data_IF_190521639792
#
_entry.id   IF_190521639792
#
_cell.length_a   1.000
_cell.length_b   1.000
_cell.length_c   1.000
_cell.angle_alpha   90.00
_cell.angle_beta   90.00
_cell.angle_gamma   90.00
#
_symmetry.space_group_name_H-M   'P 1'
#
loop_
_entity.id
_entity.type
_entity.pdbx_description
1 polymer ?
#
# COMPACT_ATOMS: atom_id res chain seq x y z
N UNK A 1 0.96 -14.19 -51.12
CA UNK A 1 -0.43 -13.28 -52.15
C UNK A 1 -1.49 -13.72 -50.63
N UNK A 2 -1.14 -12.16 -49.36
CA UNK A 2 -1.30 -10.97 -49.48
C UNK A 2 -2.61 -10.47 -49.67
N UNK A 3 -3.43 -9.45 -48.52
CA UNK A 3 -4.01 -8.69 -48.72
C UNK A 3 -6.63 -8.97 -48.89
N UNK A 4 -6.47 -8.78 -47.66
CA UNK A 4 -8.12 -8.09 -47.36
C UNK A 4 -9.06 -9.24 -47.39
N UNK A 5 -10.30 -8.04 -46.43
CA UNK A 5 -11.60 -8.74 -46.06
C UNK A 5 -11.00 -9.57 -44.67
N UNK A 6 -11.70 -9.41 -43.73
CA UNK A 6 -12.36 -8.68 -43.03
C UNK A 6 -11.92 -7.43 -42.11
N UNK A 7 -12.24 -6.19 -42.19
CA UNK A 7 -12.85 -5.40 -41.02
C UNK A 7 -13.86 -5.01 -41.21
N UNK A 8 -14.80 -4.95 -40.19
CA UNK A 8 -15.66 -4.20 -39.76
C UNK A 8 -16.94 -5.04 -38.87
N UNK A 9 -16.95 -4.86 -37.61
CA UNK A 9 -17.95 -4.77 -36.77
C UNK A 9 -17.62 -4.57 -35.39
N UNK A 10 -17.69 -2.98 -34.79
CA UNK A 10 -17.53 -2.69 -33.57
C UNK A 10 -19.45 -2.10 -33.48
N UNK A 11 -19.37 -1.98 -32.03
CA UNK A 11 -20.86 -1.14 -31.68
C UNK A 11 -22.11 -2.34 -31.84
N UNK A 12 -22.20 -2.57 -30.76
CA UNK A 12 -23.59 -2.78 -29.89
C UNK A 12 -23.79 -3.06 -27.95
N UNK A 13 -24.32 -2.81 -27.38
CA UNK A 13 -24.50 -2.59 -26.38
C UNK A 13 -23.24 -2.48 -25.16
N UNK A 14 -23.31 -1.62 -24.60
CA UNK A 14 -22.91 -0.74 -22.99
C UNK A 14 -24.05 -0.25 -22.84
N UNK A 15 -24.59 -0.83 -21.61
CA UNK A 15 -25.67 -0.12 -20.33
C UNK A 15 -24.96 0.40 -19.65
N UNK A 16 -25.15 1.61 -19.34
CA UNK A 16 -24.56 2.02 -17.87
C UNK A 16 -25.03 2.04 -16.29
N UNK A 17 -24.14 1.31 -15.74
CA UNK A 17 -24.25 0.76 -14.14
C UNK A 17 -24.24 2.25 -13.26
N UNK A 18 -24.96 2.61 -12.51
CA UNK A 18 -24.66 3.91 -11.53
C UNK A 18 -23.32 4.21 -10.68
N UNK A 19 -23.95 5.97 -11.22
CA UNK A 19 -22.63 6.69 -10.72
C UNK A 19 -23.25 7.16 -8.73
N UNK A 20 -22.20 6.44 -8.42
CA UNK A 20 -22.08 6.73 -6.85
C UNK A 20 -20.96 8.14 -6.82
N UNK A 21 -20.72 9.24 -5.99
CA UNK A 21 -20.01 10.23 -6.49
C UNK A 21 -19.19 10.33 -4.50
N UNK A 22 -17.64 9.89 -5.02
CA UNK A 22 -17.09 9.79 -4.08
C UNK A 22 -16.74 11.47 -3.53
N UNK A 23 -16.98 12.12 -2.33
CA UNK A 23 -16.49 13.08 -1.78
C UNK A 23 -15.74 13.36 -1.57
N UNK A 24 -14.47 14.17 -2.88
CA UNK A 24 -13.33 14.81 -2.63
C UNK A 24 -13.30 16.45 -2.55
N UNK A 25 -12.92 16.83 -0.78
CA UNK A 25 -12.87 17.58 0.12
C UNK A 25 -11.81 18.59 -0.47
N UNK A 26 -12.30 19.68 -1.47
CA UNK A 26 -10.85 20.78 -1.21
C UNK A 26 -11.35 21.80 -0.27
N UNK A 27 -10.40 22.02 0.33
CA UNK A 27 -10.64 23.54 1.51
C UNK A 27 -10.16 24.32 0.53
N UNK A 28 -10.68 25.45 -0.22
CA UNK A 28 -10.42 26.61 -0.85
C UNK A 28 -10.95 27.20 -0.37
N UNK A 29 -10.46 28.25 0.37
CA UNK A 29 -10.92 29.44 1.06
C UNK A 29 -10.92 30.55 0.31
N UNK A 30 -12.64 31.04 0.04
CA UNK A 30 -12.89 32.27 -1.10
C UNK A 30 -14.21 32.66 -0.09
N UNK A 31 -13.84 34.22 -0.02
CA UNK A 31 -14.69 35.37 0.72
C UNK A 31 -15.75 35.67 0.38
N UNK A 32 -16.48 36.27 1.24
CA UNK A 32 -17.78 37.81 1.08
C UNK A 32 -18.92 37.26 1.50
N UNK A 33 -19.53 38.46 2.21
CA UNK A 33 -19.38 39.82 1.94
C UNK A 33 -19.92 40.31 3.58
N UNK A 34 -19.23 41.19 4.11
CA UNK A 34 -19.68 42.00 5.05
C UNK A 34 -19.74 44.05 4.55
N UNK A 35 -20.93 44.31 4.70
CA UNK A 35 -21.64 46.15 4.53
C UNK A 35 -21.75 46.43 5.36
N UNK A 36 -20.74 48.10 5.23
CA UNK A 36 -21.57 49.39 5.97
C UNK A 36 -20.64 49.20 7.81
N UNK A 37 -19.76 50.06 8.33
CA UNK A 37 -19.79 51.55 8.98
C UNK A 37 -18.15 51.84 8.28
N UNK A 38 -17.92 53.27 7.80
CA UNK A 38 -18.87 54.44 8.33
C UNK A 38 -18.39 55.15 8.41
N UNK A 39 -17.61 56.09 7.36
CA UNK A 39 -16.73 57.35 7.34
C UNK A 39 -15.47 57.23 7.93
N UNK A 40 -14.37 57.99 7.33
CA UNK A 40 -13.08 58.68 8.01
C UNK A 40 -13.51 60.29 8.35
N UNK A 41 -11.87 60.67 8.97
CA UNK A 41 -10.98 61.41 8.34
C UNK A 41 -9.64 61.34 8.90
N UNK A 42 -8.65 62.06 8.05
CA UNK A 42 -8.23 62.42 7.20
C UNK A 42 -6.69 62.65 6.91
N UNK A 43 -5.70 62.33 5.82
CA UNK A 43 -4.49 63.18 5.99
C UNK A 43 -3.34 63.70 6.69
N UNK A 44 -1.82 63.28 6.03
CA UNK A 44 -1.05 62.92 4.91
C UNK A 44 0.46 63.06 5.67
N UNK A 45 1.24 62.43 4.89
CA UNK A 45 2.49 62.47 4.72
C UNK A 45 3.55 64.25 5.09
N UNK A 46 4.48 64.27 5.82
CA UNK A 46 5.76 63.90 5.39
C UNK A 46 7.23 64.83 6.23
N UNK A 47 8.46 64.33 5.83
CA UNK A 47 9.57 65.35 6.14
C UNK A 47 9.80 65.77 7.53
N UNK A 48 11.41 65.40 7.88
CA UNK A 48 12.01 66.29 8.40
C UNK A 48 12.80 67.58 7.85
N UNK A 49 13.16 68.87 8.17
CA UNK A 49 14.40 68.60 9.24
C UNK A 49 14.47 70.07 9.40
N UNK A 50 15.40 70.48 10.92
CA UNK A 50 16.44 70.91 11.26
C UNK A 50 16.03 71.96 12.07
N UNK A 51 16.08 72.65 13.33
CA UNK A 51 15.93 73.87 13.55
C UNK A 51 16.32 74.06 15.70
N UNK A 52 17.26 73.63 16.16
CA UNK A 52 17.72 74.69 17.67
C UNK A 52 16.90 74.75 18.65
N UNK A 53 18.16 73.78 19.89
CA UNK A 53 18.59 74.78 20.74
C UNK A 53 17.26 75.77 21.32
N UNK A 54 17.09 75.58 22.99
CA UNK A 54 17.54 74.68 24.03
C UNK A 54 16.29 74.82 24.77
N UNK A 55 16.05 73.72 25.45
CA UNK A 55 16.45 73.59 26.99
C UNK A 55 15.26 72.41 27.48
N UNK A 56 15.93 72.25 28.96
CA UNK A 56 14.80 70.82 29.97
C UNK A 56 15.29 69.86 29.57
N UNK A 57 14.68 68.53 30.62
CA UNK A 57 15.00 67.34 31.40
C UNK A 57 14.12 67.00 30.43
N UNK A 58 13.99 65.93 29.91
CA UNK A 58 13.11 64.82 29.40
C UNK A 58 13.36 63.73 29.94
N UNK A 59 12.32 63.34 30.97
CA UNK A 59 12.06 61.85 31.29
C UNK A 59 12.21 61.00 30.07
N UNK A 60 12.96 59.40 29.97
CA UNK A 60 12.89 58.42 29.15
C UNK A 60 11.99 57.83 29.96
N UNK A 61 10.23 57.67 29.37
CA UNK A 61 9.55 57.08 29.04
C UNK A 61 9.71 55.76 29.01
N UNK A 62 9.03 54.51 29.55
CA UNK A 62 9.40 53.17 29.12
C UNK A 62 9.05 52.86 27.74
N UNK A 63 9.34 52.05 26.78
CA UNK A 63 9.22 51.37 25.90
C UNK A 63 7.47 50.47 25.98
N UNK A 64 6.58 50.27 25.15
CA UNK A 64 4.98 50.45 25.25
C UNK A 64 5.11 48.25 25.26
N UNK A 65 4.56 48.27 26.32
CA UNK A 65 4.53 46.60 26.20
C UNK A 65 4.56 46.04 27.73
N UNK A 66 5.08 46.94 28.66
CA UNK A 66 5.17 46.55 30.23
C UNK A 66 3.84 47.11 30.35
N UNK A 67 3.27 46.22 31.16
CA UNK A 67 1.78 46.96 32.00
C UNK A 67 2.61 47.94 32.89
N UNK A 68 1.49 48.99 33.56
CA UNK A 68 1.94 50.12 34.08
C UNK A 68 2.03 49.61 35.26
N UNK A 69 3.11 49.05 35.58
CA UNK A 69 3.13 48.61 37.65
C UNK A 69 2.98 49.59 38.02
N UNK A 70 2.19 49.74 39.27
CA UNK A 70 1.97 50.63 39.57
C UNK A 70 3.17 51.43 40.87
N UNK A 71 3.56 52.80 40.63
CA UNK A 71 4.84 53.22 40.77
C UNK A 71 4.91 52.91 42.72
N UNK A 72 6.17 52.17 42.61
CA UNK A 72 6.37 51.78 43.80
C UNK A 72 6.97 52.58 44.97
N UNK A 73 7.30 52.66 46.25
CA UNK A 73 8.13 53.45 47.11
C UNK A 73 8.52 52.20 47.91
N UNK A 74 9.87 52.35 48.21
CA UNK A 74 10.74 51.56 48.67
C UNK A 74 11.82 52.35 49.72
N UNK A 75 11.26 52.84 50.94
CA UNK A 75 12.16 53.04 51.97
C UNK A 75 12.87 51.96 53.04
N UNK A 76 14.28 51.24 52.56
CA UNK A 76 14.42 50.51 53.62
C UNK A 76 15.52 51.03 54.13
N UNK A 77 15.64 50.61 55.69
CA UNK A 77 16.95 51.15 56.43
C UNK A 77 17.67 50.12 56.88
N UNK A 78 18.83 49.23 57.00
CA UNK A 78 19.24 48.13 57.60
C UNK A 78 18.63 47.23 57.71
N UNK A 79 18.31 46.82 56.68
CA UNK A 79 17.18 45.28 56.71
C UNK A 79 17.86 44.58 55.99
N UNK A 80 17.59 42.97 55.81
CA UNK A 80 18.33 41.79 55.23
C UNK A 80 18.21 42.06 54.20
N UNK A 81 19.14 41.77 52.64
CA UNK A 81 18.47 41.62 51.47
C UNK A 81 17.80 40.29 51.39
N UNK A 82 17.78 39.61 51.99
CA UNK A 82 16.49 38.63 51.55
C UNK A 82 15.50 38.75 52.04
N UNK A 83 14.95 39.57 53.14
CA UNK A 83 14.03 40.45 53.33
C UNK A 83 13.08 41.55 52.56
N UNK A 84 14.16 42.53 51.47
CA UNK A 84 13.86 42.92 50.89
C UNK A 84 13.29 42.59 49.73
N UNK A 85 14.23 41.60 49.28
CA UNK A 85 13.94 40.74 47.71
C UNK A 85 13.10 39.70 48.16
N UNK A 86 12.18 39.40 49.23
CA UNK A 86 10.87 38.74 49.53
C UNK A 86 9.61 39.50 49.20
N UNK A 87 9.91 40.66 49.69
CA UNK A 87 8.95 42.08 49.79
C UNK A 87 8.93 42.06 48.18
N UNK A 88 9.88 42.11 47.39
CA UNK A 88 10.00 42.54 46.13
C UNK A 88 9.43 41.21 45.13
N UNK A 89 9.55 39.72 45.47
CA UNK A 89 9.16 38.35 45.21
C UNK A 89 7.53 38.51 44.80
N UNK A 90 7.04 39.07 46.86
CA UNK A 90 5.56 38.88 46.76
C UNK A 90 4.93 40.15 46.10
N UNK A 91 5.41 41.11 45.39
CA UNK A 91 4.99 42.06 44.27
C UNK A 91 4.99 42.05 42.95
N UNK A 92 5.79 40.92 42.56
CA UNK A 92 6.31 40.82 41.44
C UNK A 92 5.54 38.96 40.59
N UNK A 93 4.90 38.50 41.83
CA UNK A 93 4.50 37.44 41.69
C UNK A 93 5.33 36.28 41.29
N UNK A 94 6.61 36.04 41.94
CA UNK A 94 8.04 35.94 41.29
C UNK A 94 8.33 35.06 43.03
N UNK A 95 9.25 33.45 42.42
CA UNK A 95 9.53 33.58 43.59
C UNK A 95 11.54 34.26 43.48
N UNK A 96 11.62 34.57 44.54
CA UNK A 96 13.10 35.08 44.14
C UNK A 96 14.04 34.43 45.49
N UNK A 97 15.41 33.76 45.04
CA UNK A 97 16.04 33.13 45.92
C UNK A 97 17.98 34.01 46.38
N UNK A 98 17.59 34.21 47.08
CA UNK A 98 19.23 34.37 47.28
C UNK A 98 20.34 33.60 47.76
N UNK A 99 21.34 33.11 46.79
CA UNK A 99 22.17 32.28 46.58
C UNK A 99 23.31 32.19 47.98
N UNK A 100 23.95 33.82 48.10
CA UNK A 100 24.73 34.75 48.75
C UNK A 100 24.93 34.74 50.31
N UNK A 101 25.41 35.04 51.10
CA UNK A 101 25.10 35.45 52.82
C UNK A 101 24.41 36.54 52.72
N UNK A 102 23.86 36.59 53.64
CA UNK A 102 22.85 37.72 54.24
C UNK A 102 23.15 39.54 53.96
N UNK A 103 23.47 40.31 53.24
CA UNK A 103 23.94 41.69 53.12
C UNK A 103 22.99 42.35 54.03
N UNK A 104 23.17 43.33 54.69
CA UNK A 104 22.30 44.21 55.09
C UNK A 104 22.63 45.69 54.25
N UNK A 105 21.20 46.04 53.56
CA UNK A 105 21.12 46.96 52.67
C UNK A 105 20.45 48.16 53.23
N UNK A 106 20.68 49.28 52.36
CA UNK A 106 19.61 50.52 53.08
C UNK A 106 19.52 51.24 51.75
N UNK A 107 18.39 51.13 51.22
CA UNK A 107 17.84 51.79 49.76
C UNK A 107 16.69 52.30 49.63
N UNK A 108 16.31 53.64 49.55
CA UNK A 108 15.65 54.59 49.10
C UNK A 108 15.20 54.65 47.61
N UNK A 109 13.92 54.66 47.26
CA UNK A 109 13.74 54.38 45.52
C UNK A 109 12.32 54.89 45.26
N UNK A 110 11.95 55.97 44.86
CA UNK A 110 10.44 55.89 44.50
C UNK A 110 9.95 56.15 43.23
N UNK A 111 8.59 55.81 42.93
CA UNK A 111 8.38 56.12 41.69
C UNK A 111 8.71 54.91 40.28
N UNK A 112 9.56 54.01 40.30
CA UNK A 112 9.93 52.49 39.64
C UNK A 112 8.76 51.78 40.35
N UNK A 113 8.76 50.61 38.81
CA UNK A 113 8.65 49.38 39.28
C UNK A 113 9.13 48.28 40.10
N UNK A 114 8.61 47.65 40.16
CA UNK A 114 9.46 46.42 41.39
C UNK A 114 10.46 46.17 40.95
N UNK A 115 10.48 45.36 39.41
CA UNK A 115 11.46 44.90 39.17
C UNK A 115 12.48 45.69 38.77
N UNK A 116 12.36 46.93 38.16
CA UNK A 116 13.57 47.99 38.27
C UNK A 116 13.83 48.24 39.57
N UNK A 117 13.29 48.59 40.56
CA UNK A 117 13.65 48.23 41.73
C UNK A 117 14.53 47.43 42.52
N UNK A 118 14.54 46.60 41.88
CA UNK A 118 15.66 45.16 42.23
C UNK A 118 16.65 45.46 41.33
N UNK A 119 16.59 45.41 40.06
CA UNK A 119 17.85 45.85 39.46
C UNK A 119 18.76 46.54 39.40
N UNK A 120 18.32 48.22 39.94
CA UNK A 120 18.98 49.21 40.69
C UNK A 120 19.33 48.86 42.01
N UNK A 121 18.79 47.86 42.74
CA UNK A 121 19.30 47.32 43.91
C UNK A 121 21.00 46.31 43.98
N UNK A 122 20.22 45.69 43.09
CA UNK A 122 21.68 44.60 42.51
C UNK A 122 22.78 45.24 42.09
N UNK A 123 22.38 46.24 40.99
CA UNK A 123 23.88 46.71 40.52
C UNK A 123 24.26 47.37 41.67
N UNK A 124 23.82 48.27 42.39
CA UNK A 124 24.16 48.83 43.48
C UNK A 124 25.17 48.33 44.45
N UNK A 125 24.47 46.94 45.12
CA UNK A 125 25.36 45.95 45.95
C UNK A 125 26.53 45.06 45.69
N UNK A 126 26.62 45.21 44.33
CA UNK A 126 27.46 44.29 42.79
C UNK A 126 26.93 43.06 42.89
N UNK A 127 25.79 42.97 43.12
CA UNK A 127 24.96 41.01 42.37
C UNK A 127 24.50 41.50 41.41
N UNK A 128 24.40 39.91 40.58
CA UNK A 128 23.23 39.76 39.37
C UNK A 128 22.14 38.91 39.38
N UNK A 129 21.58 38.80 38.13
CA UNK A 129 20.36 37.84 38.72
C UNK A 129 20.27 37.00 36.89
N UNK A 130 19.86 35.74 37.57
CA UNK A 130 19.19 34.46 36.27
C UNK A 130 17.72 34.52 36.77
N UNK A 131 17.00 34.81 35.61
CA UNK A 131 15.26 34.74 35.58
C UNK A 131 15.01 33.52 35.06
N UNK A 132 14.61 32.25 35.38
CA UNK A 132 13.72 31.15 34.48
C UNK A 132 12.45 30.77 35.25
N UNK A 133 11.66 31.25 34.50
CA UNK A 133 10.00 30.43 35.03
C UNK A 133 9.40 30.85 35.49
N UNK A 134 9.92 32.56 36.67
CA UNK A 134 8.90 32.88 37.15
C UNK A 134 9.78 32.72 38.65
N UNK A 135 11.10 31.79 38.95
CA UNK A 135 12.33 31.86 39.45
C UNK A 135 13.17 32.96 38.90
N UNK A 136 13.76 33.89 39.99
CA UNK A 136 15.14 34.41 40.14
C UNK A 136 16.17 34.12 41.05
N UNK A 137 17.05 33.68 40.68
CA UNK A 137 18.08 33.65 41.71
C UNK A 137 19.14 35.01 41.44
N UNK A 138 19.41 35.10 42.76
CA UNK A 138 20.58 36.14 42.92
C UNK A 138 21.37 35.73 43.18
N UNK A 139 22.89 36.44 42.67
CA UNK A 139 24.34 35.92 43.69
C UNK A 139 24.94 36.93 42.99
N UNK A 140 26.42 37.15 43.98
CA UNK A 140 27.46 37.41 42.83
C UNK A 140 28.37 36.95 41.25
N UNK A 141 28.34 37.74 40.18
CA UNK A 141 28.55 37.44 39.05
C UNK A 141 29.58 36.50 38.83
N UNK A 142 29.75 36.01 39.72
CA UNK A 142 31.46 34.70 40.04
C UNK A 142 30.45 33.59 40.11
N UNK A 143 29.95 33.29 41.10
CA UNK A 143 29.10 32.21 41.92
C UNK A 143 27.98 31.86 40.75
N UNK A 144 27.37 32.80 40.47
CA UNK A 144 26.04 32.72 39.38
C UNK A 144 26.46 32.10 38.29
N UNK A 145 28.30 32.44 37.30
CA UNK A 145 28.85 32.00 36.69
C UNK A 145 29.54 30.29 36.75
N UNK A 146 30.16 30.14 37.89
CA UNK A 146 30.43 28.75 38.43
C UNK A 146 29.60 27.60 38.82
N UNK A 147 28.69 27.92 39.44
CA UNK A 147 27.82 27.61 40.12
C UNK A 147 26.40 26.83 38.72
N UNK A 148 26.13 27.76 38.22
CA UNK A 148 24.94 27.62 37.31
C UNK A 148 25.39 27.99 35.57
N UNK A 149 26.42 28.49 35.47
CA UNK A 149 26.64 28.75 33.88
C UNK A 149 27.15 27.69 33.25
N UNK A 150 27.63 26.71 33.98
CA UNK A 150 28.68 25.91 33.55
C UNK A 150 27.97 24.05 33.07
N UNK A 151 26.79 24.10 32.62
CA UNK A 151 26.20 23.77 32.73
C UNK A 151 25.63 23.41 30.91
N UNK A 152 26.36 24.51 30.26
CA UNK A 152 26.35 24.81 28.59
C UNK A 152 27.16 23.24 28.21
N UNK A 153 26.47 21.88 28.00
CA UNK A 153 27.23 20.38 27.53
C UNK A 153 26.85 20.42 25.88
N UNK A 154 27.97 19.89 25.37
CA UNK A 154 28.01 19.79 24.11
C UNK A 154 27.68 18.15 23.94
N UNK A 155 26.54 17.75 23.42
CA UNK A 155 26.63 16.15 23.83
C UNK A 155 26.24 15.87 22.23
N UNK A 156 26.41 14.97 21.98
CA UNK A 156 26.70 14.18 20.55
C UNK A 156 25.49 12.79 20.76
N UNK A 157 24.57 12.79 20.08
CA UNK A 157 23.60 11.74 20.19
C UNK A 157 23.87 10.77 18.57
N UNK A 158 23.94 9.56 18.72
CA UNK A 158 23.90 9.13 17.11
C UNK A 158 22.81 8.06 17.28
N UNK A 159 22.08 7.96 16.19
CA UNK A 159 20.79 7.27 15.93
C UNK A 159 21.04 6.46 14.89
N UNK A 160 20.26 5.09 15.08
CA UNK A 160 19.90 4.03 14.46
C UNK A 160 19.46 3.84 13.22
N UNK A 161 17.74 4.19 13.48
CA UNK A 161 16.89 4.20 12.44
C UNK A 161 16.49 5.69 11.99
N UNK A 162 16.58 6.52 12.27
CA UNK A 162 15.77 7.89 12.07
C UNK A 162 17.23 8.98 12.08
N UNK A 163 17.40 9.88 10.78
CA UNK A 163 17.99 10.52 10.88
C UNK A 163 17.81 12.12 11.10
N UNK A 164 18.58 12.99 11.08
CA UNK A 164 18.92 14.61 12.06
C UNK A 164 17.32 14.75 11.26
N UNK A 165 17.20 15.58 10.40
CA UNK A 165 15.95 16.13 9.67
C UNK A 165 14.74 15.72 10.26
N UNK A 166 14.56 14.92 10.15
CA UNK A 166 12.62 14.60 10.86
C UNK A 166 13.14 14.43 12.49
N UNK A 167 13.93 14.20 12.88
CA UNK A 167 14.47 14.52 14.05
C UNK A 167 14.07 16.01 14.84
N UNK A 168 14.96 16.79 13.98
CA UNK A 168 14.94 18.51 14.43
C UNK A 168 13.20 18.58 14.11
N UNK A 169 12.75 18.33 12.97
CA UNK A 169 10.90 18.42 12.83
C UNK A 169 10.31 18.06 13.66
N UNK A 170 10.90 17.17 14.60
CA UNK A 170 10.07 16.71 15.73
C UNK A 170 10.88 17.59 16.92
N UNK A 171 11.40 17.74 17.20
CA UNK A 171 12.01 18.86 18.46
C UNK A 171 11.75 19.87 18.69
N UNK A 172 11.27 20.51 17.09
CA UNK A 172 10.62 21.96 17.03
C UNK A 172 9.21 21.60 17.63
N UNK A 173 8.51 20.33 17.30
CA UNK A 173 7.17 20.12 17.70
C UNK A 173 6.56 20.25 19.12
N UNK A 174 8.09 19.95 19.86
CA UNK A 174 7.95 19.55 21.30
C UNK A 174 8.66 20.77 21.92
N UNK A 175 8.11 21.63 21.06
CA UNK A 175 9.06 23.03 21.76
C UNK A 175 10.42 23.31 22.13
N UNK A 176 11.42 22.46 21.51
CA UNK A 176 12.73 22.17 22.26
C UNK A 176 13.70 23.03 21.16
N UNK A 177 14.12 24.58 21.35
CA UNK A 177 14.36 24.84 20.75
C UNK A 177 16.05 25.42 20.80
N UNK A 178 17.04 24.46 20.61
CA UNK A 178 18.39 23.86 21.19
C UNK A 178 19.41 24.28 19.86
N UNK A 179 20.34 25.51 20.42
CA UNK A 179 21.38 25.07 19.38
C UNK A 179 22.04 23.75 19.09
N UNK A 180 21.55 23.06 17.65
CA UNK A 180 21.71 22.01 17.07
C UNK A 180 22.73 22.52 15.73
N UNK A 181 24.02 21.29 15.73
CA UNK A 181 25.23 21.45 14.22
C UNK A 181 25.00 19.93 13.91
N UNK A 182 24.85 19.81 12.98
CA UNK A 182 24.48 18.15 12.22
C UNK A 182 25.50 18.71 11.05
N UNK A 183 26.08 17.24 10.81
CA UNK A 183 27.00 17.26 9.38
C UNK A 183 26.82 16.72 8.33
N UNK A 184 26.61 17.13 6.99
CA UNK A 184 26.02 16.25 6.10
C UNK A 184 26.68 15.04 5.49
N UNK A 185 28.09 14.81 6.30
CA UNK A 185 28.63 13.57 6.04
C UNK A 185 28.21 12.68 6.94
N UNK A 186 27.42 12.63 8.12
CA UNK A 186 27.13 11.87 9.05
C UNK A 186 25.26 12.13 9.54
N UNK A 187 24.06 11.61 8.38
CA UNK A 187 22.93 12.33 8.82
C UNK A 187 22.26 11.52 9.99
N UNK A 188 23.17 10.80 10.63
CA UNK A 188 22.05 10.22 11.88
C UNK A 188 23.22 10.39 13.41
N UNK A 189 23.90 11.05 13.20
CA UNK A 189 24.51 12.54 14.15
C UNK A 189 24.02 13.99 14.32
N UNK A 190 23.63 13.86 15.69
CA UNK A 190 23.07 15.02 16.15
C UNK A 190 23.87 15.81 17.30
N UNK A 191 24.25 16.83 17.21
CA UNK A 191 25.18 17.39 18.24
C UNK A 191 24.07 18.50 18.68
N UNK A 192 23.78 18.10 19.99
CA UNK A 192 23.18 19.38 20.68
C UNK A 192 24.27 20.43 21.73
N UNK A 193 24.02 21.50 21.80
CA UNK A 193 24.25 22.37 22.96
C UNK A 193 23.28 22.35 23.86
N UNK A 194 23.59 22.67 25.29
CA UNK A 194 22.67 22.76 26.16
C UNK A 194 22.44 22.13 27.39
N UNK A 195 21.55 22.83 28.69
CA UNK A 195 21.42 22.38 30.06
C UNK A 195 21.56 20.60 29.82
N UNK A 196 21.81 20.19 31.04
CA UNK A 196 21.97 18.22 31.28
C UNK A 196 20.46 17.99 31.43
N UNK A 197 19.42 18.87 31.67
CA UNK A 197 17.98 19.19 31.87
C UNK A 197 17.24 18.81 30.38
N UNK A 198 17.79 19.78 29.38
CA UNK A 198 17.76 19.73 28.05
C UNK A 198 18.24 18.60 27.28
N UNK A 199 19.54 18.40 27.60
CA UNK A 199 19.73 17.20 26.67
C UNK A 199 19.81 15.94 27.59
N UNK A 200 18.72 15.63 28.59
CA UNK A 200 18.05 14.89 29.22
C UNK A 200 16.61 14.58 28.29
N UNK A 201 15.79 15.59 27.67
CA UNK A 201 14.88 15.83 27.50
C UNK A 201 14.90 15.03 26.18
N UNK A 202 16.34 15.77 24.84
CA UNK A 202 16.37 15.38 23.82
C UNK A 202 16.85 13.78 23.68
N UNK A 203 17.33 13.23 24.55
CA UNK A 203 17.45 11.55 24.70
C UNK A 203 16.56 11.23 25.05
N UNK A 204 15.28 11.40 25.46
CA UNK A 204 14.15 10.55 26.16
C UNK A 204 13.48 10.79 24.88
N UNK A 205 13.84 11.78 23.64
CA UNK A 205 12.41 11.98 22.65
C UNK A 205 13.06 11.12 21.65
N UNK A 206 14.64 11.29 21.60
CA UNK A 206 15.44 10.65 21.00
C UNK A 206 14.92 8.92 20.66
N UNK A 207 14.99 8.42 22.35
CA UNK A 207 14.65 6.94 22.59
C UNK A 207 13.29 6.86 22.50
N UNK A 208 12.20 7.44 22.62
CA UNK A 208 10.96 7.23 21.77
C UNK A 208 11.08 7.68 20.34
N UNK A 209 11.90 8.16 20.11
CA UNK A 209 11.47 8.11 17.93
C UNK A 209 12.23 7.26 17.26
N UNK A 210 13.80 6.97 17.54
CA UNK A 210 14.74 5.93 16.78
C UNK A 210 14.39 4.59 16.95
N UNK A 211 13.10 4.39 16.70
CA UNK A 211 12.16 3.19 16.34
C UNK A 211 12.11 2.53 14.96
N UNK A 212 12.62 0.73 14.85
CA UNK A 212 12.63 0.87 13.16
C UNK A 212 10.99 1.08 12.82
N UNK A 213 9.88 0.99 13.55
CA UNK A 213 8.96 1.89 12.57
C UNK A 213 9.03 2.97 12.27
N UNK A 214 10.06 3.71 12.43
CA UNK A 214 9.61 5.32 12.43
C UNK A 214 10.84 5.36 11.20
N UNK A 215 11.34 4.72 10.16
CA UNK A 215 12.74 4.83 9.66
C UNK A 215 11.66 5.75 8.16
N UNK A 216 12.57 6.87 7.98
CA UNK A 216 11.76 7.72 6.89
C UNK A 216 11.90 6.99 5.57
N UNK A 217 11.39 7.49 4.60
CA UNK A 217 11.68 7.33 3.28
C UNK A 217 12.80 7.20 2.20
N UNK A 218 13.98 7.90 2.78
CA UNK A 218 14.85 7.82 2.47
C UNK A 218 16.41 7.26 2.52
N UNK A 219 15.62 6.26 3.82
CA UNK A 219 16.97 5.49 4.52
C UNK A 219 17.67 4.47 3.46
N UNK A 220 18.15 4.33 3.02
CA UNK A 220 19.04 3.32 2.22
C UNK A 220 19.17 2.14 3.19
N UNK A 221 17.60 1.53 2.75
CA UNK A 221 17.63 -0.37 3.92
C UNK A 221 18.30 -1.04 2.77
N UNK A 222 18.66 -2.15 4.17
CA UNK A 222 19.73 -3.48 3.42
C UNK A 222 18.84 -4.02 2.06
N UNK A 223 19.24 -4.06 1.21
CA UNK A 223 18.28 -5.23 0.23
C UNK A 223 18.43 -6.82 0.27
N UNK A 224 17.63 -7.61 1.07
CA UNK A 224 17.81 -8.63 1.77
C UNK A 224 17.02 -9.69 0.26
N UNK A 225 17.95 -10.75 0.28
CA UNK A 225 17.52 -11.74 -0.11
C UNK A 225 16.31 -12.70 0.47
N UNK A 226 15.77 -13.41 -0.27
CA UNK A 226 14.76 -14.67 0.01
C UNK A 226 14.58 -15.55 -1.29
N UNK A 227 14.82 -16.92 -0.60
CA UNK A 227 15.31 -17.99 -1.48
C UNK A 227 13.85 -18.89 -1.01
N UNK A 228 13.17 -19.35 -1.87
CA UNK A 228 11.90 -20.17 -1.87
C UNK A 228 11.97 -21.95 -2.52
N UNK A 229 11.79 -22.60 -1.72
CA UNK A 229 11.93 -24.08 -2.32
C UNK A 229 10.74 -24.68 -3.26
N UNK A 230 9.24 -24.32 -2.89
CA UNK A 230 8.16 -25.31 -3.15
C UNK A 230 7.55 -23.87 -3.88
N UNK A 231 7.28 -22.80 -3.25
CA UNK A 231 6.26 -21.65 -3.90
C UNK A 231 7.00 -20.95 -4.85
N UNK A 232 6.45 -20.09 -5.87
CA UNK A 232 6.85 -18.83 -6.57
C UNK A 232 6.38 -17.46 -5.84
N UNK A 233 7.97 -16.92 -5.58
CA UNK A 233 7.70 -15.30 -5.26
C UNK A 233 6.92 -14.39 -5.66
N UNK A 234 5.99 -14.40 -6.43
CA UNK A 234 4.62 -13.78 -6.79
C UNK A 234 3.67 -13.93 -6.25
N UNK A 235 3.37 -15.56 -5.95
CA UNK A 235 2.42 -16.09 -4.73
C UNK A 235 2.67 -15.12 -3.59
N UNK A 236 3.80 -15.38 -2.83
CA UNK A 236 4.10 -14.58 -1.96
C UNK A 236 4.56 -12.97 -1.86
N UNK A 237 4.50 -12.57 -2.14
CA UNK A 237 4.19 -11.07 -3.00
C UNK A 237 3.09 -10.61 -3.20
N UNK A 238 2.19 -11.01 -3.61
CA UNK A 238 0.80 -10.91 -3.28
C UNK A 238 0.36 -11.06 -2.24
N UNK A 239 0.37 -12.06 -1.14
CA UNK A 239 0.45 -11.91 0.81
C UNK A 239 0.96 -11.15 1.40
N UNK A 240 1.95 -10.49 1.11
CA UNK A 240 3.28 -9.20 2.07
C UNK A 240 2.20 -8.22 2.68
N UNK A 241 1.13 -7.43 1.11
CA UNK A 241 0.27 -6.38 1.68
C UNK A 241 -0.65 -7.00 2.85
N UNK A 242 -1.34 -8.20 2.61
CA UNK A 242 -2.43 -8.77 3.04
C UNK A 242 -1.78 -8.55 5.21
N UNK A 243 -0.29 -8.58 4.99
CA UNK A 243 0.77 -8.99 6.35
C UNK A 243 0.80 -7.07 6.91
N UNK A 244 0.46 -6.37 5.77
CA UNK A 244 0.81 -4.37 6.06
C UNK A 244 1.71 -4.27 5.66
N UNK A 245 2.84 -5.06 5.19
CA UNK A 245 4.51 -5.09 4.41
C UNK A 245 4.35 -4.43 3.38
N UNK A 246 4.17 -2.92 3.30
CA UNK A 246 4.03 -2.61 1.96
C UNK A 246 5.73 -2.05 1.80
N UNK A 247 5.87 -3.08 0.61
CA UNK A 247 7.42 -2.85 0.26
C UNK A 247 7.60 -3.24 -1.19
N UNK A 248 8.18 -2.45 -1.98
CA UNK A 248 8.56 -2.70 -3.76
C UNK A 248 9.70 -4.21 -3.27
N UNK A 249 9.08 -5.24 -4.04
CA UNK A 249 9.53 -6.44 -3.83
C UNK A 249 10.40 -6.38 -5.55
N UNK A 250 11.69 -7.07 -5.94
CA UNK A 250 12.42 -6.74 -7.10
C UNK A 250 11.98 -8.66 -7.41
N UNK A 251 11.61 -9.00 -8.68
CA UNK A 251 11.96 -9.84 -8.94
C UNK A 251 12.73 -10.09 -10.19
N UNK A 252 12.97 -11.58 -10.38
CA UNK A 252 13.87 -11.43 -12.17
C UNK A 252 13.06 -12.98 -12.10
N UNK A 253 12.43 -12.69 -13.73
CA UNK A 253 11.69 -13.55 -14.37
C UNK A 253 12.57 -15.36 -14.59
N UNK A 254 13.75 -15.19 -15.07
CA UNK A 254 14.95 -16.38 -14.68
C UNK A 254 14.80 -16.81 -13.36
N UNK A 255 14.28 -16.35 -12.20
CA UNK A 255 14.75 -17.19 -10.86
C UNK A 255 13.45 -16.74 -10.16
N UNK A 256 12.22 -17.33 -10.41
CA UNK A 256 11.01 -17.26 -10.01
C UNK A 256 10.81 -17.49 -8.69
N UNK A 257 11.86 -18.25 -8.19
CA UNK A 257 11.79 -18.80 -6.65
C UNK A 257 12.28 -17.73 -5.62
N UNK A 258 13.06 -16.51 -6.51
CA UNK A 258 13.98 -15.21 -5.81
C UNK A 258 13.18 -14.09 -5.55
N UNK A 259 13.15 -13.65 -4.42
CA UNK A 259 13.30 -12.04 -4.87
C UNK A 259 13.71 -11.39 -3.59
N UNK A 260 13.80 -10.36 -4.12
CA UNK A 260 14.64 -9.33 -3.09
C UNK A 260 14.04 -7.82 -2.27
N UNK A 261 13.78 -8.07 -1.11
CA UNK A 261 12.95 -6.57 -0.61
C UNK A 261 13.80 -5.87 0.09
N UNK A 262 13.88 -4.57 -0.20
CA UNK A 262 14.23 -3.46 1.12
C UNK A 262 13.64 -3.21 2.20
N UNK A 263 14.11 -3.62 3.07
CA UNK A 263 13.16 -3.59 4.53
C UNK A 263 14.42 -3.61 5.57
N UNK A 264 13.35 -3.54 7.16
CA UNK A 264 14.12 -3.56 7.97
C UNK A 264 14.53 -4.97 8.71
N UNK A 265 15.56 -4.99 9.39
CA UNK A 265 15.33 -6.65 10.29
C UNK A 265 14.72 -7.25 10.24
N UNK A 266 13.88 -6.56 11.42
CA UNK A 266 12.63 -6.88 11.81
C UNK A 266 11.62 -7.16 11.14
N UNK A 267 11.07 -6.49 9.68
CA UNK A 267 10.47 -7.13 8.69
C UNK A 267 11.02 -8.17 7.40
N UNK A 268 12.49 -8.26 7.85
CA UNK A 268 12.81 -9.32 6.72
C UNK A 268 13.03 -10.56 8.11
N UNK A 269 12.78 -10.55 9.02
CA UNK A 269 12.52 -12.03 10.25
C UNK A 269 11.07 -12.06 9.90
N UNK A 270 10.15 -10.81 10.34
CA UNK A 270 8.70 -11.47 10.03
C UNK A 270 8.45 -12.01 8.73
N UNK A 271 9.42 -11.79 7.30
CA UNK A 271 9.26 -12.34 5.92
C UNK A 271 9.42 -13.52 6.17
N UNK A 272 10.59 -14.00 7.08
CA UNK A 272 11.17 -15.30 7.11
C UNK A 272 10.45 -16.17 7.03
N UNK A 273 9.72 -16.06 8.60
CA UNK A 273 8.77 -16.60 9.06
C UNK A 273 7.72 -17.07 8.56
N UNK A 274 6.83 -16.31 7.36
CA UNK A 274 6.28 -16.53 6.54
C UNK A 274 6.44 -17.61 5.44
N UNK A 275 7.87 -17.27 4.93
CA UNK A 275 8.01 -18.23 4.26
C UNK A 275 8.18 -19.23 5.05
N UNK A 276 8.61 -19.33 6.19
CA UNK A 276 8.97 -20.77 6.97
C UNK A 276 7.62 -21.70 7.40
N UNK A 277 6.48 -20.46 7.34
CA UNK A 277 4.74 -21.51 7.27
C UNK A 277 4.53 -21.76 6.53
N UNK A 278 4.42 -20.59 4.72
CA UNK A 278 3.41 -21.07 3.46
C UNK A 278 4.52 -22.04 2.40
N UNK A 279 5.83 -21.68 2.56
CA UNK A 279 6.74 -22.44 1.65
C UNK A 279 6.88 -23.77 1.88
N UNK A 280 5.71 -24.65 1.53
CA UNK A 280 5.60 -25.93 2.12
C UNK A 280 5.54 -26.95 0.85
N UNK A 281 5.51 -28.44 0.39
CA UNK A 281 5.18 -29.21 -0.89
C UNK A 281 3.90 -28.84 -1.20
N UNK A 282 2.86 -28.87 -0.67
CA UNK A 282 1.51 -28.63 -0.71
C UNK A 282 0.97 -27.44 -1.44
N UNK A 283 2.05 -26.13 -0.66
CA UNK A 283 1.30 -25.12 -1.19
C UNK A 283 2.16 -24.51 -2.76
N UNK A 284 3.12 -25.48 -3.44
CA UNK A 284 3.40 -24.95 -4.19
C UNK A 284 3.00 -24.70 -5.24
N UNK A 285 4.05 -24.09 -6.54
CA UNK A 285 2.88 -23.46 -7.25
C UNK A 285 3.21 -24.72 -8.34
N UNK A 286 1.90 -25.40 -8.35
CA UNK A 286 1.96 -26.74 -9.28
C UNK A 286 1.40 -26.43 -10.64
N UNK A 287 2.38 -26.85 -11.46
CA UNK A 287 1.89 -26.98 -12.51
C UNK A 287 0.61 -27.17 -13.27
N UNK A 288 0.05 -26.66 -14.03
CA UNK A 288 -1.59 -27.53 -14.73
C UNK A 288 -1.06 -28.97 -15.22
N UNK A 289 -1.61 -29.26 -14.66
CA UNK A 289 -1.72 -31.14 -14.37
C UNK A 289 -2.22 -31.36 -16.26
N UNK A 290 -1.45 -31.50 -17.26
CA UNK A 290 -1.78 -31.96 -18.58
C UNK A 290 -1.80 -33.35 -18.67
N UNK A 291 -2.87 -34.18 -18.63
CA UNK A 291 -2.85 -35.92 -18.91
C UNK A 291 -3.59 -35.75 -20.51
N UNK A 292 -3.82 -36.97 -21.07
CA UNK A 292 -4.00 -37.84 -22.33
C UNK A 292 -5.84 -38.33 -21.88
N UNK A 293 -6.39 -38.09 -21.37
CA UNK A 293 -7.60 -38.95 -20.93
C UNK A 293 -8.38 -39.98 -21.99
N UNK A 294 -8.01 -41.32 -22.26
CA UNK A 294 -8.58 -42.09 -23.28
C UNK A 294 -10.26 -42.57 -23.07
N UNK A 295 -10.85 -42.33 -23.31
CA UNK A 295 -12.68 -42.24 -23.88
C UNK A 295 -12.52 -43.93 -24.28
N UNK A 296 -14.31 -44.33 -24.15
CA UNK A 296 -14.50 -46.00 -24.29
C UNK A 296 -15.61 -46.04 -25.69
N UNK A 297 -16.66 -44.77 -25.10
CA UNK A 297 -18.32 -45.07 -25.94
C UNK A 297 -18.35 -43.77 -26.39
N UNK A 298 -17.72 -42.69 -26.19
CA UNK A 298 -18.06 -41.60 -26.70
C UNK A 298 -16.69 -40.91 -27.56
N UNK A 299 -17.23 -40.18 -28.48
CA UNK A 299 -15.62 -39.32 -28.89
C UNK A 299 -15.37 -38.33 -28.42
N UNK A 300 -14.18 -38.21 -28.80
CA UNK A 300 -13.36 -36.45 -28.18
C UNK A 300 -14.26 -35.72 -28.58
N UNK A 301 -15.04 -34.79 -29.34
CA UNK A 301 -15.55 -34.34 -29.99
C UNK A 301 -17.28 -33.84 -28.94
N UNK A 302 -17.75 -34.86 -28.95
CA UNK A 302 -18.52 -34.97 -28.47
C UNK A 302 -18.64 -34.70 -26.45
N UNK A 303 -17.47 -35.50 -25.97
CA UNK A 303 -16.97 -35.04 -24.86
C UNK A 303 -16.72 -33.77 -24.40
N UNK A 304 -15.68 -32.57 -25.41
CA UNK A 304 -15.37 -31.78 -25.09
C UNK A 304 -16.95 -31.08 -25.40
N UNK A 305 -17.30 -30.86 -26.27
CA UNK A 305 -18.89 -30.08 -26.35
C UNK A 305 -19.61 -29.97 -24.64
N UNK A 306 -19.80 -31.12 -24.20
CA UNK A 306 -20.66 -32.03 -22.90
C UNK A 306 -20.38 -31.32 -22.23
N UNK A 307 -18.25 -31.20 -21.65
CA UNK A 307 -17.72 -30.69 -20.44
C UNK A 307 -18.01 -29.31 -20.95
N UNK A 308 -17.90 -28.17 -21.88
CA UNK A 308 -18.19 -27.12 -22.01
C UNK A 308 -19.75 -26.72 -21.82
N UNK A 309 -20.31 -27.30 -22.48
CA UNK A 309 -22.16 -26.77 -21.76
C UNK A 309 -22.50 -27.29 -20.98
N UNK A 310 -21.79 -27.95 -19.50
CA UNK A 310 -21.98 -28.06 -18.33
C UNK A 310 -21.17 -26.95 -17.31
N UNK A 311 -20.20 -26.42 -17.83
CA UNK A 311 -19.87 -25.21 -17.15
C UNK A 311 -19.08 -25.27 -15.70
N UNK A 312 -18.73 -26.50 -15.77
CA UNK A 312 -18.49 -27.14 -14.46
C UNK A 312 -16.96 -26.43 -13.41
N UNK A 313 -16.15 -25.77 -14.76
CA UNK A 313 -14.53 -25.68 -14.13
C UNK A 313 -14.57 -24.74 -15.06
N UNK A 314 -14.23 -23.15 -14.71
CA UNK A 314 -13.66 -22.27 -15.11
C UNK A 314 -12.36 -22.14 -15.52
N UNK A 315 -11.37 -23.32 -14.87
CA UNK A 315 -10.23 -23.22 -14.75
C UNK A 315 -9.32 -24.36 -15.87
N UNK A 316 -10.54 -25.47 -16.57
CA UNK A 316 -10.24 -26.46 -17.13
C UNK A 316 -10.31 -25.97 -18.51
N UNK A 317 -8.77 -26.46 -19.11
CA UNK A 317 -8.97 -26.01 -20.42
C UNK A 317 -8.70 -27.69 -21.15
N UNK A 318 -9.87 -27.98 -22.57
CA UNK A 318 -9.50 -29.32 -22.84
C UNK A 318 -9.33 -29.46 -24.81
N UNK A 319 -8.45 -29.87 -24.98
CA UNK A 319 -7.77 -29.82 -26.43
C UNK A 319 -8.49 -31.20 -26.93
N UNK A 320 -8.81 -31.32 -28.47
CA UNK A 320 -9.23 -32.84 -28.79
C UNK A 320 -7.85 -32.46 -30.32
N UNK A 321 -7.62 -33.83 -30.49
CA UNK A 321 -6.90 -34.13 -31.58
C UNK A 321 -7.15 -33.68 -32.82
N UNK A 322 -6.48 -34.12 -33.87
CA UNK A 322 -6.80 -34.71 -35.19
C UNK A 322 -8.34 -35.50 -35.56
N UNK A 323 -9.24 -35.28 -36.24
CA UNK A 323 -10.21 -36.00 -36.19
C UNK A 323 -11.06 -36.01 -34.59
N UNK A 324 -11.42 -35.36 -34.56
CA UNK A 324 -12.72 -35.60 -33.05
C UNK A 324 -13.70 -36.37 -33.20
N UNK A 325 -14.08 -36.08 -34.41
CA UNK A 325 -15.27 -36.91 -34.33
C UNK A 325 -15.07 -38.78 -34.31
N UNK A 326 -14.29 -38.72 -34.54
CA UNK A 326 -13.71 -40.41 -34.85
C UNK A 326 -12.62 -40.88 -33.27
N UNK A 327 -11.91 -40.05 -32.79
CA UNK A 327 -10.90 -40.15 -31.68
C UNK A 327 -11.63 -40.31 -30.17
N UNK A 328 -10.55 -40.93 -29.70
CA UNK A 328 -11.36 -41.16 -28.17
C UNK A 328 -10.65 -40.82 -27.58
N UNK A 329 -9.61 -39.97 -27.57
CA UNK A 329 -8.60 -39.29 -26.97
C UNK A 329 -8.90 -37.56 -26.69
N UNK A 330 -8.66 -37.19 -26.03
CA UNK A 330 -8.56 -36.22 -24.92
C UNK A 330 -7.99 -35.26 -24.20
N UNK A 331 -7.29 -34.31 -24.53
CA UNK A 331 -5.43 -33.47 -24.13
C UNK A 331 -6.73 -32.56 -22.80
N UNK A 332 -6.60 -32.87 -21.33
CA UNK A 332 -7.23 -32.36 -20.57
C UNK A 332 -6.13 -31.30 -19.68
N UNK A 333 -5.95 -30.16 -19.86
CA UNK A 333 -4.77 -29.09 -18.95
C UNK A 333 -5.94 -28.84 -17.63
N UNK A 334 -5.67 -29.01 -16.55
CA UNK A 334 -6.51 -28.79 -15.41
C UNK A 334 -5.46 -28.23 -14.19
N UNK A 335 -6.17 -27.22 -12.95
CA UNK A 335 -5.58 -27.40 -11.85
C UNK A 335 -5.11 -28.85 -11.58
N UNK A 336 -4.13 -29.17 -10.65
CA UNK A 336 -3.85 -30.17 -9.66
C UNK A 336 -5.30 -30.51 -8.46
N UNK A 337 -6.22 -29.81 -8.20
CA UNK A 337 -6.29 -29.19 -7.07
C UNK A 337 -7.99 -30.30 -7.67
N UNK A 338 -8.22 -30.31 -9.25
CA UNK A 338 -9.15 -30.68 -10.34
C UNK A 338 -9.24 -31.81 -10.69
N UNK A 339 -7.87 -32.23 -10.55
CA UNK A 339 -7.57 -33.43 -11.54
C UNK A 339 -8.89 -34.61 -11.28
N UNK A 340 -9.03 -35.07 -9.80
CA UNK A 340 -9.63 -36.36 -9.77
C UNK A 340 -11.37 -36.13 -10.11
N UNK A 341 -11.17 -34.58 -9.63
CA UNK A 341 -12.72 -34.51 -10.03
C UNK A 341 -13.22 -34.87 -11.37
N UNK A 342 -12.19 -34.00 -12.56
CA UNK A 342 -11.95 -33.99 -13.76
C UNK A 342 -12.21 -35.65 -14.33
N UNK A 343 -11.64 -36.44 -13.87
CA UNK A 343 -11.48 -37.86 -13.85
C UNK A 343 -12.87 -38.32 -13.73
N UNK A 344 -13.47 -38.14 -12.93
CA UNK A 344 -14.81 -38.68 -12.42
C UNK A 344 -15.88 -38.08 -12.87
N UNK A 345 -16.12 -36.90 -13.34
CA UNK A 345 -16.83 -35.90 -14.46
C UNK A 345 -16.81 -36.78 -16.08
N UNK A 346 -15.50 -37.29 -16.54
CA UNK A 346 -15.32 -37.86 -17.77
C UNK A 346 -15.43 -39.03 -17.88
N UNK A 347 -15.34 -39.49 -16.65
CA UNK A 347 -15.66 -41.28 -16.57
C UNK A 347 -17.52 -41.14 -16.15
N UNK A 348 -17.92 -40.39 -15.94
CA UNK A 348 -19.61 -40.52 -15.62
C UNK A 348 -20.34 -40.01 -17.02
N UNK A 349 -19.81 -39.16 -17.99
CA UNK A 349 -19.73 -38.86 -19.02
C UNK A 349 -19.86 -39.89 -20.30
N UNK A 350 -18.50 -40.65 -19.83
CA UNK A 350 -18.22 -41.84 -21.07
C UNK A 350 -19.17 -43.26 -20.40
N UNK A 351 -20.41 -42.99 -19.89
CA UNK A 351 -21.25 -44.40 -19.39
C UNK A 351 -21.58 -45.14 -20.72
N UNK A 352 -22.04 -46.36 -21.50
CA UNK A 352 -22.02 -46.91 -22.11
C UNK A 352 -23.99 -46.89 -22.20
N UNK A 353 -24.33 -45.82 -23.13
CA UNK A 353 -25.69 -45.47 -23.80
C UNK A 353 -26.56 -46.35 -23.97
N UNK A 354 -27.76 -46.52 -24.01
CA UNK A 354 -29.12 -47.13 -24.81
C UNK A 354 -29.17 -47.42 -25.94
N UNK A 355 -29.15 -48.70 -26.73
CA UNK A 355 -29.22 -48.26 -28.10
C UNK A 355 -30.27 -48.23 -28.64
N UNK A 356 -30.36 -46.88 -29.61
CA UNK A 356 -31.11 -46.75 -30.39
C UNK A 356 -31.46 -47.01 -31.88
N UNK A 357 -32.80 -47.11 -32.66
CA UNK A 357 -32.89 -46.85 -34.00
C UNK A 357 -32.82 -45.48 -35.05
N UNK A 358 -31.78 -45.44 -36.04
CA UNK A 358 -31.49 -44.11 -36.72
C UNK A 358 -31.26 -44.76 -37.90
N UNK A 359 -32.33 -43.71 -38.77
CA UNK A 359 -32.40 -43.89 -40.24
C UNK A 359 -31.30 -42.61 -40.44
N UNK A 360 -29.83 -43.25 -41.38
CA UNK A 360 -28.86 -42.78 -41.69
C UNK A 360 -28.81 -42.21 -43.10
N UNK A 361 -29.03 -43.08 -44.06
CA UNK A 361 -29.03 -42.85 -45.99
C UNK A 361 -30.28 -43.73 -46.29
N UNK A 362 -30.26 -43.08 -47.81
CA UNK A 362 -31.67 -43.73 -48.26
C UNK A 362 -31.41 -43.61 -49.89
N UNK A 363 -31.55 -44.83 -50.79
CA UNK A 363 -31.22 -44.84 -52.15
C UNK A 363 -31.96 -45.98 -53.19
N UNK A 364 -31.96 -45.52 -54.18
CA UNK A 364 -33.11 -46.23 -54.63
C UNK A 364 -31.99 -47.83 -55.43
N UNK A 365 -30.66 -47.89 -55.24
CA UNK A 365 -30.13 -48.94 -55.59
C UNK A 365 -30.12 -49.80 -54.45
N UNK A 366 -30.75 -50.93 -53.58
CA UNK A 366 -30.19 -51.59 -52.24
C UNK A 366 -28.40 -51.94 -52.70
N UNK A 367 -28.06 -52.12 -54.14
CA UNK A 367 -26.28 -52.92 -54.15
C UNK A 367 -25.75 -51.68 -53.45
N UNK A 368 -25.99 -50.19 -53.76
CA UNK A 368 -25.31 -49.26 -53.66
C UNK A 368 -25.43 -48.66 -51.98
N UNK A 369 -26.16 -49.49 -51.14
CA UNK A 369 -26.56 -49.76 -49.83
C UNK A 369 -25.95 -50.29 -48.99
N UNK A 370 -26.15 -51.77 -49.80
CA UNK A 370 -24.84 -52.69 -49.07
C UNK A 370 -23.29 -52.89 -49.52
N UNK A 371 -22.96 -52.40 -50.36
CA UNK A 371 -21.19 -51.63 -50.74
C UNK A 371 -21.17 -50.46 -49.49
N UNK A 372 -22.04 -49.94 -49.39
CA UNK A 372 -22.14 -48.43 -48.32
C UNK A 372 -21.92 -49.12 -47.04
N UNK A 373 -23.04 -49.85 -46.34
CA UNK A 373 -23.07 -50.36 -45.21
C UNK A 373 -21.73 -51.45 -44.98
N UNK A 374 -21.26 -51.83 -45.91
CA UNK A 374 -19.74 -52.15 -45.62
C UNK A 374 -18.54 -51.68 -45.34
N UNK A 375 -18.25 -50.71 -46.22
CA UNK A 375 -17.92 -49.74 -46.20
C UNK A 375 -17.58 -48.97 -44.80
N UNK A 376 -19.44 -48.78 -44.19
CA UNK A 376 -19.00 -47.80 -43.00
C UNK A 376 -18.84 -48.57 -41.57
N UNK A 377 -19.16 -49.87 -42.07
CA UNK A 377 -18.49 -51.01 -40.66
C UNK A 377 -16.66 -51.11 -40.86
N UNK A 378 -15.99 -51.22 -41.94
CA UNK A 378 -14.66 -50.94 -41.81
C UNK A 378 -13.91 -49.37 -41.10
N UNK A 379 -14.78 -48.35 -41.49
CA UNK A 379 -14.12 -47.03 -41.05
C UNK A 379 -14.76 -46.50 -39.96
N UNK A 380 -15.44 -47.39 -39.19
CA UNK A 380 -16.69 -46.40 -37.96
C UNK A 380 -16.21 -47.63 -37.14
N UNK A 381 -15.81 -49.00 -37.30
CA UNK A 381 -15.48 -50.22 -36.18
C UNK A 381 -17.04 -50.42 -35.84
N UNK A 382 -18.30 -49.98 -36.26
CA UNK A 382 -19.66 -49.93 -36.18
C UNK A 382 -19.63 -51.55 -36.55
N UNK A 383 -19.88 -52.62 -36.26
CA UNK A 383 -20.52 -54.23 -36.58
C UNK A 383 -21.36 -54.31 -37.41
N UNK A 384 -20.70 -54.59 -38.77
CA UNK A 384 -21.80 -55.03 -39.76
C UNK A 384 -23.59 -55.81 -39.50
N UNK A 385 -23.40 -55.54 -38.29
CA UNK A 385 -24.76 -56.68 -37.74
C UNK A 385 -25.95 -55.57 -36.90
N UNK A 386 -25.17 -54.31 -36.55
CA UNK A 386 -25.72 -53.13 -36.61
C UNK A 386 -26.34 -52.86 -37.41
N UNK A 387 -26.15 -52.11 -38.68
CA UNK A 387 -26.51 -52.04 -40.26
C UNK A 387 -27.48 -52.93 -40.92
N UNK A 388 -28.68 -52.02 -40.59
CA UNK A 388 -29.52 -52.76 -41.26
C UNK A 388 -30.49 -52.01 -43.01
N UNK A 389 -30.72 -52.86 -43.67
CA UNK A 389 -31.48 -52.32 -45.23
C UNK A 389 -32.86 -52.68 -45.09
N UNK A 390 -33.91 -51.60 -45.01
CA UNK A 390 -34.73 -51.87 -45.78
C UNK A 390 -35.52 -53.34 -46.80
N UNK A 391 -36.30 -53.76 -46.51
CA UNK A 391 -36.96 -54.11 -48.26
C UNK A 391 -37.48 -53.03 -48.96
N UNK A 392 -38.42 -53.08 -50.00
CA UNK A 392 -38.78 -52.04 -50.62
C UNK A 392 -40.05 -51.31 -50.73
N UNK A 393 -39.89 -49.92 -49.71
CA UNK A 393 -40.83 -49.26 -49.14
C UNK A 393 -41.56 -48.76 -50.39
N UNK A 394 -41.58 -48.66 -51.18
CA UNK A 394 -42.66 -48.34 -52.11
C UNK A 394 -43.53 -49.20 -53.23
N UNK A 395 -42.73 -50.00 -53.31
CA UNK A 395 -43.81 -51.50 -53.96
C UNK A 395 -44.15 -51.17 -55.17
N UNK A 396 -43.43 -50.36 -55.77
CA UNK A 396 -43.13 -50.16 -57.50
C UNK A 396 -41.09 -51.04 -57.89
N UNK A 397 -41.46 -51.67 -58.44
CA UNK A 397 -40.41 -52.29 -59.14
C UNK A 397 -39.20 -51.14 -59.92
N UNK A 398 -40.27 -50.48 -60.53
CA UNK A 398 -39.47 -49.53 -61.46
C UNK A 398 -38.65 -48.39 -60.49
N UNK A 399 -39.59 -47.63 -59.97
CA UNK A 399 -38.70 -46.85 -58.62
C UNK A 399 -38.28 -46.93 -57.05
N UNK A 400 -37.77 -48.35 -57.19
CA UNK A 400 -37.49 -48.97 -55.77
C UNK A 400 -36.90 -47.74 -54.50
N UNK A 401 -37.04 -47.70 -53.20
CA UNK A 401 -36.75 -46.98 -52.45
C UNK A 401 -36.26 -47.93 -51.24
N UNK A 402 -34.83 -47.67 -50.84
CA UNK A 402 -34.24 -48.25 -49.86
C UNK A 402 -34.18 -47.43 -48.78
N UNK A 403 -34.01 -48.05 -47.30
CA UNK A 403 -33.23 -47.30 -46.06
C UNK A 403 -32.41 -48.08 -45.71
N UNK A 404 -31.43 -47.52 -45.11
CA UNK A 404 -30.34 -47.65 -44.05
C UNK A 404 -30.69 -46.97 -43.12
N UNK A 405 -30.84 -47.52 -41.70
CA UNK A 405 -30.74 -47.86 -40.35
C UNK A 405 -29.41 -48.24 -39.96
N UNK A 406 -29.28 -47.90 -38.53
CA UNK A 406 -28.72 -48.18 -37.32
C UNK A 406 -28.89 -48.06 -35.92
N UNK A 407 -28.48 -49.31 -35.59
CA UNK A 407 -29.11 -49.75 -34.26
C UNK A 407 -27.97 -49.66 -33.26
N UNK A 408 -27.90 -48.44 -32.65
CA UNK A 408 -26.50 -48.90 -31.97
C UNK A 408 -26.99 -47.12 -30.79
N UNK A 409 -25.40 -47.06 -29.78
CA UNK A 409 -25.67 -46.13 -29.47
C UNK A 409 -25.36 -44.51 -29.44
N UNK A 410 -26.26 -43.74 -29.87
CA UNK A 410 -26.20 -42.21 -30.22
C UNK A 410 -25.02 -41.86 -30.70
N UNK A 411 -24.31 -41.97 -29.69
CA UNK A 411 -22.54 -41.57 -30.20
C UNK A 411 -21.93 -42.39 -31.36
N UNK A 412 -22.37 -43.91 -31.64
CA UNK A 412 -21.67 -44.52 -32.63
C UNK A 412 -22.47 -44.22 -34.03
N UNK A 413 -24.03 -44.15 -33.80
CA UNK A 413 -24.50 -43.63 -34.92
C UNK A 413 -24.21 -42.16 -35.27
N UNK A 414 -23.83 -41.43 -34.57
CA UNK A 414 -23.33 -39.85 -34.69
C UNK A 414 -21.76 -40.22 -35.47
N UNK A 415 -20.71 -41.06 -34.93
CA UNK A 415 -19.64 -40.99 -35.78
C UNK A 415 -19.77 -41.95 -37.38
N UNK A 416 -20.77 -42.64 -37.46
CA UNK A 416 -21.85 -43.50 -39.06
C UNK A 416 -21.87 -42.37 -39.48
N UNK A 417 -22.18 -40.96 -39.57
CA UNK A 417 -22.99 -39.99 -39.98
C UNK A 417 -22.42 -38.59 -40.44
N UNK A 418 -21.41 -38.67 -39.34
CA UNK A 418 -19.69 -37.89 -39.90
C UNK A 418 -19.52 -38.83 -40.83
N UNK A 419 -19.36 -39.42 -40.47
CA UNK A 419 -18.30 -40.64 -41.69
C UNK A 419 -19.06 -40.47 -43.20
N UNK A 420 -20.07 -40.65 -43.28
CA UNK A 420 -21.10 -40.45 -44.34
C UNK A 420 -20.79 -39.40 -44.93
N UNK A 421 -20.91 -38.04 -43.86
CA UNK A 421 -20.46 -36.69 -44.58
C UNK A 421 -18.96 -36.58 -44.77
N UNK A 422 -18.45 -37.02 -44.49
CA UNK A 422 -16.58 -37.28 -45.13
C UNK A 422 -16.85 -37.34 -46.53
N UNK A 423 -17.66 -38.63 -46.56
CA UNK A 423 -17.38 -39.84 -47.80
C UNK A 423 -18.14 -39.26 -49.25
N UNK A 424 -19.43 -38.37 -49.13
CA UNK A 424 -20.53 -38.01 -49.75
C UNK A 424 -19.24 -36.21 -50.02
N UNK A 425 -18.85 -35.63 -49.14
CA UNK A 425 -18.16 -34.31 -49.65
C UNK A 425 -16.43 -34.89 -49.04
N UNK A 426 -15.93 -35.54 -49.79
CA UNK A 426 -14.27 -36.43 -49.87
C UNK A 426 -13.60 -34.59 -49.90
N UNK A 427 -12.83 -33.96 -48.99
CA UNK A 427 -11.82 -32.76 -49.01
C UNK A 427 -11.16 -32.78 -50.35
N UNK A 428 -11.38 -31.80 -50.98
CA UNK A 428 -10.17 -31.62 -51.48
C UNK A 428 -8.49 -31.24 -51.37
N UNK A 429 -7.99 -32.04 -52.19
CA UNK A 429 -6.58 -32.04 -51.31
C UNK A 429 -6.04 -30.70 -51.92
N UNK A 430 -5.82 -29.92 -50.90
CA UNK A 430 -4.67 -28.76 -50.87
C UNK A 430 -3.46 -29.14 -50.46
#
# INVERSE_FOLDING_TARGET
MLSKVVKNKLYASLTPLALFPVLLVWCTVVAGPVPAAGQAPLHYKASGTAGQFYEDLVLFENPPGEAAEKPFILDVRNADLRDVLSALALRMEKTIILVDEPVRVTFQIEGVSPKRAMELLLQREGYDYLEDNGLILVGSPERLHDEYFDQMAVTRFSMRYIGTAPLLGALDQFGVQLPTFTVDTNPRTLWVQGTPRELGRVKEIIGALDRPENVGAGTVLPLERFDLQHMEAETIIHLLPQLGIIAQPITVPAAPRVFWIQSTPDRAAQIRDLIAALDHPENAALLPNIFIYSLRNISAAAAQSRLEEMALFDEVETMTFRFPEISQELLVITPPHLREQVYTVLGQLDEARRRVRRPVESATSRARLIALRTLLAQLTDVPISRLFISDNLTGDLQNPYYILWVEDTPDNIQKVLDMLAIIDAPRQAN
#
